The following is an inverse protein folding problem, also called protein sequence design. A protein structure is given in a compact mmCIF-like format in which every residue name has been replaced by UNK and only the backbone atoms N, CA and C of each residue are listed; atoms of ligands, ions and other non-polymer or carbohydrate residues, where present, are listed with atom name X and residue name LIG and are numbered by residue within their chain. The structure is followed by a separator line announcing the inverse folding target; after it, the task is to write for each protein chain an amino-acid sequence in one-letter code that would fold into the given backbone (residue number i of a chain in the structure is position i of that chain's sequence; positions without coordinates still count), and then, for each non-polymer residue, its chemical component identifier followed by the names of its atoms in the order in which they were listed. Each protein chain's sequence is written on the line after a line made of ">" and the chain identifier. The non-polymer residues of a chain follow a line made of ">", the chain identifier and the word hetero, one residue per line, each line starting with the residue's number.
data_IF_660944118728
#
_entry.id   IF_660944118728
#
_cell.length_a   1.000
_cell.length_b   1.000
_cell.length_c   1.000
_cell.angle_alpha   90.00
_cell.angle_beta   90.00
_cell.angle_gamma   90.00
#
_symmetry.space_group_name_H-M   'P 1'
#
loop_
_entity.id
_entity.type
_entity.pdbx_description
1 polymer ?
#
# COMPACT_ATOMS: atom_id res chain seq x y z
N UNK A 1 -16.95 -5.42 10.69
CA UNK A 1 -15.85 -6.68 11.14
C UNK A 1 -14.91 -6.13 10.62
N UNK A 2 -13.99 -5.94 12.52
CA UNK A 2 -12.58 -5.70 12.70
C UNK A 2 -12.00 -7.37 13.14
N UNK A 3 -10.74 -6.69 12.78
CA UNK A 3 -10.08 -8.34 12.34
C UNK A 3 -9.61 -8.80 14.08
N UNK A 4 -9.84 -10.33 13.90
CA UNK A 4 -9.17 -11.04 14.96
C UNK A 4 -7.85 -10.90 15.58
N UNK A 5 -8.24 -11.08 17.02
CA UNK A 5 -6.62 -11.40 17.54
C UNK A 5 -5.79 -12.39 17.03
N UNK A 6 -5.94 -13.59 16.47
CA UNK A 6 -5.60 -14.55 15.65
C UNK A 6 -5.27 -14.08 14.66
N UNK A 7 -5.98 -13.33 13.90
CA UNK A 7 -5.40 -12.53 12.87
C UNK A 7 -4.52 -11.84 13.00
N UNK A 8 -4.44 -11.13 14.02
CA UNK A 8 -3.33 -10.02 14.53
C UNK A 8 -1.85 -10.85 14.37
N UNK A 9 -2.09 -12.09 15.28
CA UNK A 9 -0.69 -12.30 16.42
C UNK A 9 0.04 -13.35 14.81
N UNK A 10 -1.25 -13.89 14.47
CA UNK A 10 -0.82 -14.59 12.59
C UNK A 10 0.07 -13.35 12.02
N UNK A 11 -0.34 -11.88 11.44
CA UNK A 11 0.19 -11.41 10.97
C UNK A 11 1.69 -10.82 11.55
N UNK A 12 1.38 -10.56 12.94
CA UNK A 12 2.69 -10.53 13.58
C UNK A 12 3.75 -11.61 13.73
N UNK A 13 3.38 -12.62 13.71
CA UNK A 13 4.12 -13.85 13.85
C UNK A 13 5.19 -13.49 12.13
N UNK A 14 4.46 -13.59 11.15
CA UNK A 14 5.01 -13.26 9.44
C UNK A 14 5.83 -11.79 9.48
N UNK A 15 6.31 -11.36 10.40
CA UNK A 15 7.03 -10.40 10.53
C UNK A 15 7.26 -9.14 9.39
N UNK A 16 6.10 -9.29 8.70
CA UNK A 16 5.62 -8.39 7.04
C UNK A 16 5.63 -6.64 7.65
N UNK A 17 4.81 -6.69 9.13
CA UNK A 17 4.50 -5.35 9.79
C UNK A 17 5.93 -4.52 10.00
N UNK A 18 7.49 -5.49 10.29
CA UNK A 18 8.36 -4.83 10.74
C UNK A 18 9.09 -3.24 10.04
N UNK A 19 8.77 -3.30 9.09
CA UNK A 19 9.20 -2.60 7.55
C UNK A 19 8.29 -1.32 7.17
N UNK A 20 6.70 -1.65 7.92
CA UNK A 20 5.92 -0.92 7.25
C UNK A 20 5.54 0.37 8.19
N UNK A 21 5.13 1.69 8.22
CA UNK A 21 4.86 2.48 8.85
C UNK A 21 3.14 1.69 8.87
N UNK A 22 2.98 2.35 10.04
CA UNK A 22 1.31 2.03 10.45
C UNK A 22 1.44 0.48 10.97
N UNK A 23 2.37 -0.50 10.61
CA UNK A 23 2.27 -1.58 10.59
C UNK A 23 1.46 -2.95 9.72
N UNK A 24 1.21 -2.01 8.64
CA UNK A 24 0.66 -3.03 7.76
C UNK A 24 1.28 -2.63 5.84
N UNK A 25 0.96 -3.43 4.98
CA UNK A 25 1.71 -3.16 3.65
C UNK A 25 0.47 -3.78 2.77
N UNK A 26 -0.22 -2.84 2.44
CA UNK A 26 -1.20 -3.04 1.40
C UNK A 26 -1.08 -3.97 0.17
N UNK A 27 -0.05 -4.53 -0.22
CA UNK A 27 0.68 -5.62 -1.55
C UNK A 27 1.21 -7.04 -0.58
N UNK A 28 0.81 -6.74 0.46
CA UNK A 28 1.57 -8.18 1.60
C UNK A 28 -0.25 -9.06 2.39
N UNK A 29 0.06 -9.34 3.10
CA UNK A 29 -1.16 -10.33 4.10
C UNK A 29 -2.33 -9.12 4.16
N UNK A 30 -1.75 -8.02 4.85
CA UNK A 30 -2.99 -7.54 5.33
C UNK A 30 -3.58 -6.26 4.20
N UNK A 31 -3.42 -6.71 2.83
CA UNK A 31 -4.27 -6.51 1.66
C UNK A 31 -5.67 -7.03 1.81
N UNK A 32 -5.72 -8.19 2.83
CA UNK A 32 -6.48 -9.20 2.67
C UNK A 32 -8.11 -8.66 3.80
N UNK A 33 -7.40 -7.70 4.23
CA UNK A 33 -8.35 -6.83 5.52
C UNK A 33 -9.09 -5.38 4.91
N UNK A 34 -8.04 -5.32 3.80
CA UNK A 34 -8.61 -3.61 3.07
C UNK A 34 -9.99 -3.76 2.83
N UNK A 35 -10.85 -3.22 2.62
CA UNK A 35 -11.91 -3.13 2.60
C UNK A 35 -12.90 -2.01 1.33
N UNK A 36 -11.83 -1.00 1.63
CA UNK A 36 -11.77 0.25 0.99
C UNK A 36 -10.70 1.17 1.15
N UNK A 37 -10.44 1.72 -0.43
CA UNK A 37 -9.16 2.78 -0.56
C UNK A 37 -10.20 3.32 -1.36
N UNK A 38 -10.06 4.79 -0.97
CA UNK A 38 -10.41 6.08 -1.49
C UNK A 38 -9.08 7.21 -1.90
N UNK A 39 -8.71 7.11 -3.37
CA UNK A 39 -7.56 7.53 -3.66
C UNK A 39 -6.68 6.76 -4.28
N UNK A 40 -5.03 6.84 -4.59
CA UNK A 40 -4.29 6.01 -5.46
C UNK A 40 -3.71 4.96 -4.70
N UNK A 41 -3.97 3.72 -4.97
CA UNK A 41 -3.29 2.28 -4.83
C UNK A 41 -2.04 2.38 -4.74
N UNK A 42 -1.19 3.11 -5.92
CA UNK A 42 0.11 3.20 -5.92
C UNK A 42 0.53 4.09 -5.19
N UNK A 43 0.12 5.02 -4.70
CA UNK A 43 0.76 6.77 -3.89
C UNK A 43 0.47 5.63 -2.06
N UNK A 44 -0.24 4.75 -2.19
CA UNK A 44 -0.64 4.15 -1.12
C UNK A 44 0.95 2.85 -0.62
N UNK A 45 0.94 2.38 -1.74
CA UNK A 45 2.50 1.85 -1.88
C UNK A 45 3.53 2.56 -1.79
N UNK A 46 3.57 4.14 -2.30
CA UNK A 46 4.58 5.02 -2.08
C UNK A 46 5.10 5.52 -3.33
N UNK A 47 4.57 5.63 -4.38
CA UNK A 47 4.60 6.26 -5.51
C UNK A 47 3.02 6.29 -6.72
N UNK A 48 2.28 7.43 -6.59
CA UNK A 48 1.98 7.72 -6.94
C UNK A 48 1.91 7.78 -8.38
N UNK A 49 1.67 6.85 -9.21
CA UNK A 49 2.39 6.54 -10.54
C UNK A 49 1.05 7.74 -11.93
N UNK A 50 0.02 7.48 -11.35
CA UNK A 50 -0.39 8.59 -12.53
C UNK A 50 -0.01 9.92 -12.46
N UNK A 51 -0.44 10.45 -11.32
CA UNK A 51 0.71 12.25 -10.36
C UNK A 51 2.03 11.91 -11.13
N UNK A 52 3.31 10.80 -10.81
CA UNK A 52 4.61 10.87 -11.16
C UNK A 52 3.95 10.97 -12.80
N UNK A 53 3.54 9.82 -13.19
CA UNK A 53 3.80 10.21 -15.08
C UNK A 53 2.98 11.46 -15.54
N UNK A 54 2.86 11.96 -15.37
CA UNK A 54 2.00 13.19 -15.35
C UNK A 54 3.34 14.59 -14.92
N UNK A 55 3.86 14.48 -13.97
CA UNK A 55 5.01 15.09 -13.86
C UNK A 55 6.59 14.36 -14.88
N UNK A 56 6.56 13.89 -15.09
CA UNK A 56 7.86 13.14 -15.64
C UNK A 56 7.19 13.50 -17.29
N UNK A 57 6.11 13.73 -17.93
CA UNK A 57 5.67 13.82 -19.62
C UNK A 57 5.72 15.59 -19.21
N UNK A 58 5.55 16.31 -17.86
CA UNK A 58 5.43 17.61 -18.00
C UNK A 58 6.75 18.17 -18.54
N UNK A 59 8.13 17.39 -17.72
CA UNK A 59 9.42 17.82 -18.01
C UNK A 59 10.42 16.98 -18.79
N UNK A 60 9.28 16.39 -19.73
CA UNK A 60 9.52 15.75 -20.92
C UNK A 60 10.46 14.27 -21.40
N UNK A 61 10.19 13.81 -19.84
CA UNK A 61 11.35 12.92 -19.07
C UNK A 61 10.66 10.93 -20.26
N UNK A 62 9.32 11.42 -20.12
CA UNK A 62 8.78 10.20 -20.60
C UNK A 62 7.36 10.24 -21.78
N UNK A 63 7.22 9.64 -22.51
CA UNK A 63 6.17 10.02 -24.02
C UNK A 63 4.87 9.08 -23.67
N UNK A 64 4.52 8.38 -22.46
CA UNK A 64 3.74 7.79 -22.18
C UNK A 64 2.32 8.70 -22.26
#
# INVERSE_FOLDING_TARGET
>A
MAVSQAQIAHYIASGEHRDKAGSYGIQGMAGAWIKRIDGSYTGVMGLPIYETAELLRKHHIIQI
#
